data_IF_163043677278
#
_entry.id   IF_163043677278
#
_cell.length_a   1.000
_cell.length_b   1.000
_cell.length_c   1.000
_cell.angle_alpha   90.00
_cell.angle_beta   90.00
_cell.angle_gamma   90.00
#
_symmetry.space_group_name_H-M   'P 1'
#
loop_
_entity.id
_entity.type
_entity.pdbx_description
1 polymer ?
#
# COMPACT_ATOMS: atom_id res chain seq x y z
N UNK A 1 16.95 -30.28 9.24
CA UNK A 1 15.57 -29.48 8.63
C UNK A 1 16.23 -28.23 8.12
N UNK A 2 16.66 -27.91 7.05
CA UNK A 2 16.91 -26.43 6.47
C UNK A 2 15.73 -25.53 6.84
N UNK A 3 15.37 -24.55 7.46
CA UNK A 3 14.90 -23.42 7.59
C UNK A 3 15.00 -23.05 6.33
N UNK A 4 14.31 -23.14 5.14
CA UNK A 4 14.15 -22.45 3.91
C UNK A 4 13.71 -21.01 4.30
N UNK A 5 13.95 -19.99 4.72
CA UNK A 5 13.23 -18.66 4.22
C UNK A 5 12.45 -18.48 3.06
N UNK A 6 10.97 -18.81 3.48
CA UNK A 6 10.09 -18.54 2.50
C UNK A 6 10.38 -16.56 2.11
N UNK A 7 10.88 -16.88 0.84
CA UNK A 7 10.79 -15.40 0.54
C UNK A 7 9.14 -14.39 -0.17
N UNK A 8 9.15 -13.64 0.06
CA UNK A 8 7.47 -13.14 -0.58
C UNK A 8 7.81 -12.43 -2.10
N UNK A 9 7.75 -13.20 -2.96
CA UNK A 9 8.36 -12.81 -4.17
C UNK A 9 7.14 -12.49 -4.97
N UNK A 10 6.59 -11.05 -5.53
CA UNK A 10 5.82 -10.34 -6.12
C UNK A 10 6.17 -10.64 -7.79
N UNK A 11 7.48 -10.73 -7.99
CA UNK A 11 7.67 -10.58 -9.58
C UNK A 11 8.58 -11.70 -9.69
N UNK A 12 8.66 -12.10 -11.08
CA UNK A 12 9.69 -13.24 -11.91
C UNK A 12 11.09 -13.28 -11.58
N UNK A 13 11.09 -12.00 -11.04
CA UNK A 13 12.70 -11.86 -10.74
C UNK A 13 13.16 -11.84 -9.66
N UNK A 14 12.26 -13.02 -8.55
CA UNK A 14 12.21 -12.76 -7.20
C UNK A 14 12.89 -11.84 -5.92
N UNK A 15 12.16 -10.63 -6.54
CA UNK A 15 12.26 -9.11 -6.02
C UNK A 15 10.44 -8.89 -5.40
N UNK A 16 10.70 -8.38 -4.38
CA UNK A 16 9.71 -7.41 -3.40
C UNK A 16 8.91 -6.18 -4.25
N UNK A 17 9.91 -5.68 -5.18
CA UNK A 17 9.77 -4.57 -6.26
C UNK A 17 10.89 -4.53 -7.37
N UNK A 18 10.53 -4.81 -8.41
CA UNK A 18 10.99 -5.12 -9.69
C UNK A 18 11.68 -3.86 -10.47
N UNK A 19 13.20 -4.42 -10.01
CA UNK A 19 14.22 -3.43 -11.07
C UNK A 19 13.57 -2.79 -12.66
N UNK A 20 12.64 -4.00 -13.50
CA UNK A 20 12.17 -3.46 -14.31
C UNK A 20 10.76 -2.45 -14.48
N UNK A 21 10.57 -1.81 -12.97
CA UNK A 21 9.10 -1.39 -12.69
C UNK A 21 10.80 -0.20 -12.13
N UNK A 22 11.42 0.03 -11.45
CA UNK A 22 12.69 1.65 -11.47
C UNK A 22 13.01 1.73 -12.58
N UNK A 23 13.50 0.74 -13.34
CA UNK A 23 13.97 1.11 -14.74
C UNK A 23 13.12 1.62 -16.08
N UNK A 24 11.16 1.20 -15.60
CA UNK A 24 10.73 1.72 -16.28
C UNK A 24 10.23 3.59 -16.83
N UNK A 25 9.80 3.31 -18.61
CA UNK A 25 9.22 4.68 -18.55
C UNK A 25 8.34 5.18 -18.16
N UNK A 26 6.74 3.40 -17.76
CA UNK A 26 5.68 3.48 -17.22
C UNK A 26 5.36 3.62 -15.35
N UNK A 27 4.56 4.17 -15.54
CA UNK A 27 3.84 4.90 -13.75
C UNK A 27 3.40 3.27 -13.33
N UNK A 28 3.14 2.27 -12.40
CA UNK A 28 2.39 1.35 -11.88
C UNK A 28 1.91 1.94 -10.88
N UNK A 29 0.49 1.15 -10.87
CA UNK A 29 -0.29 1.27 -9.73
C UNK A 29 -0.57 -0.27 -8.97
N UNK A 30 -0.27 -0.06 -7.43
CA UNK A 30 -0.54 -1.20 -7.17
C UNK A 30 -1.16 -1.03 -5.99
N UNK A 31 -2.44 -1.86 -5.58
CA UNK A 31 -3.07 -1.69 -4.83
C UNK A 31 -2.77 -2.65 -3.32
N UNK A 32 -2.50 -2.38 -1.92
CA UNK A 32 -2.35 -3.36 -0.34
C UNK A 32 -3.50 -3.09 -0.21
N UNK A 33 -4.61 -3.92 0.18
CA UNK A 33 -6.09 -4.29 1.13
C UNK A 33 -5.63 -5.09 1.79
N UNK A 34 -6.24 -4.56 3.06
CA UNK A 34 -6.31 -5.65 4.52
C UNK A 34 -7.56 -5.49 5.44
N UNK A 35 -7.83 -6.17 6.22
CA UNK A 35 -8.93 -6.81 6.62
C UNK A 35 -8.64 -5.63 7.99
N UNK A 36 -9.74 -4.71 9.02
CA UNK A 36 -9.97 -4.17 10.27
C UNK A 36 -8.47 -4.98 11.16
N UNK A 37 -8.95 -6.09 10.86
CA UNK A 37 -8.37 -7.38 12.36
C UNK A 37 -6.93 -7.87 11.57
N UNK A 38 -6.40 -7.21 10.53
CA UNK A 38 -5.10 -7.17 10.10
C UNK A 38 -4.08 -6.27 10.53
N UNK A 39 -3.05 -6.66 10.40
CA UNK A 39 -2.30 -5.12 10.49
C UNK A 39 -1.22 -5.40 9.26
N UNK A 40 -0.95 -4.34 8.06
CA UNK A 40 -0.24 -4.51 7.13
C UNK A 40 0.99 -3.31 7.67
N UNK A 41 1.34 -3.33 8.36
CA UNK A 41 2.55 -2.47 8.94
C UNK A 41 3.77 -3.14 8.33
N UNK A 42 3.97 -4.31 8.74
CA UNK A 42 5.19 -5.13 8.72
C UNK A 42 5.01 -5.49 7.11
N UNK A 43 4.33 -5.56 6.21
CA UNK A 43 4.73 -5.44 4.60
C UNK A 43 4.77 -4.47 3.80
N UNK A 44 3.83 -3.24 4.59
CA UNK A 44 3.90 -1.73 4.43
C UNK A 44 5.91 -1.42 4.48
N UNK A 45 5.95 -1.73 5.55
CA UNK A 45 7.83 -1.56 5.98
C UNK A 45 8.80 -2.60 5.18
N UNK A 46 8.41 -3.45 4.77
CA UNK A 46 9.33 -4.15 4.39
C UNK A 46 9.20 -4.36 2.60
N UNK A 47 8.27 -3.68 2.19
CA UNK A 47 8.34 -2.87 1.06
C UNK A 47 8.84 -1.37 0.47
N UNK A 48 8.99 -0.57 2.16
CA UNK A 48 9.78 0.63 2.12
C UNK A 48 10.94 0.04 2.03
N UNK A 49 11.77 -0.59 3.05
CA UNK A 49 13.20 -1.46 3.34
C UNK A 49 13.43 -1.81 1.68
N UNK A 50 12.72 -2.90 0.94
CA UNK A 50 13.12 -2.91 -0.56
C UNK A 50 13.39 -1.66 -1.53
N UNK A 51 12.23 -1.02 -1.39
CA UNK A 51 12.28 0.29 -2.39
C UNK A 51 13.86 1.05 -1.87
N UNK A 52 14.26 1.11 -0.61
CA UNK A 52 14.99 1.93 -0.48
C UNK A 52 16.19 1.50 -0.52
N UNK A 53 16.34 0.08 0.07
CA UNK A 53 17.79 -0.61 0.13
C UNK A 53 18.31 -1.29 -0.92
N UNK A 54 16.62 -2.40 -1.07
CA UNK A 54 16.64 -3.67 -1.86
C UNK A 54 16.89 -4.54 -0.76
N UNK A 55 16.56 -4.43 0.14
CA UNK A 55 16.37 -5.77 1.45
C UNK A 55 14.84 -6.05 2.02
N UNK A 56 14.68 -6.80 2.80
CA UNK A 56 13.21 -6.83 3.65
C UNK A 56 13.62 -8.01 4.72
N UNK A 57 14.22 -7.45 5.58
CA UNK A 57 14.80 -7.92 6.72
C UNK A 57 13.75 -8.72 7.74
N UNK A 58 12.56 -8.40 7.60
CA UNK A 58 11.54 -8.98 8.68
C UNK A 58 11.12 -10.10 7.47
N UNK A 59 11.36 -10.26 6.64
CA UNK A 59 11.11 -11.74 5.40
C UNK A 59 12.03 -12.70 4.80
N UNK A 60 13.25 -11.72 4.25
CA UNK A 60 14.45 -12.63 4.03
C UNK A 60 15.57 -11.56 5.04
N UNK A 61 16.63 -12.15 5.44
CA UNK A 61 17.20 -11.97 5.35
C UNK A 61 19.05 -11.62 4.70
N UNK A 62 18.49 -12.81 3.88
CA UNK A 62 19.73 -12.96 2.88
C UNK A 62 19.81 -12.17 1.37
N UNK A 63 18.67 -11.17 1.14
CA UNK A 63 18.81 -10.25 0.40
C UNK A 63 19.63 -9.00 0.41
N UNK A 64 20.84 -9.19 -0.69
CA UNK A 64 21.95 -7.99 -0.50
C UNK A 64 20.91 -6.34 -0.47
N UNK A 65 22.00 -5.87 0.54
CA UNK A 65 21.93 -4.26 0.23
C UNK A 65 22.02 -3.58 -0.79
N UNK A 66 21.41 -2.57 -1.23
CA UNK A 66 21.49 -1.94 -2.66
C UNK A 66 21.77 -0.30 -2.02
N UNK A 67 22.21 0.32 -2.09
CA UNK A 67 22.75 1.67 -1.87
C UNK A 67 22.21 2.51 -2.83
N UNK A 68 20.88 3.63 -2.84
CA UNK A 68 19.97 4.39 -2.88
C UNK A 68 19.51 3.77 -4.19
N UNK A 69 18.78 2.96 -3.93
CA UNK A 69 17.82 2.13 -4.91
C UNK A 69 16.96 3.03 -5.18
N UNK A 70 15.98 3.88 -5.16
CA UNK A 70 15.39 4.45 -5.02
C UNK A 70 14.54 5.58 -3.56
N UNK A 71 14.27 6.78 -4.79
CA UNK A 71 13.46 7.85 -3.13
C UNK A 71 12.03 6.79 -2.45
N UNK A 72 11.87 7.15 -1.96
CA UNK A 72 10.51 6.99 -1.21
C UNK A 72 9.80 8.01 -0.62
N UNK A 73 8.15 8.08 -0.60
CA UNK A 73 7.57 8.93 0.03
C UNK A 73 6.33 7.93 0.35
N UNK A 74 6.12 8.47 1.72
CA UNK A 74 4.73 7.91 2.76
C UNK A 74 3.99 8.88 2.48
N UNK A 75 2.55 9.27 2.42
CA UNK A 75 1.76 10.06 2.38
C UNK A 75 0.53 9.34 3.22
N UNK A 76 0.73 9.85 4.68
CA UNK A 76 -0.35 9.07 5.46
C UNK A 76 -1.79 9.77 6.16
N UNK A 77 -3.17 9.29 6.16
CA UNK A 77 -4.26 10.03 6.66
C UNK A 77 -3.92 9.00 7.86
N UNK A 78 -3.72 8.52 8.71
CA UNK A 78 -4.04 7.36 9.52
C UNK A 78 -3.03 7.67 10.49
N UNK A 79 -1.79 7.97 10.06
CA UNK A 79 -0.37 7.69 11.07
C UNK A 79 0.67 9.02 11.18
N UNK A 80 1.02 9.59 12.51
CA UNK A 80 1.94 10.88 12.02
C UNK A 80 3.53 10.42 11.81
N UNK A 81 4.25 11.30 11.50
CA UNK A 81 5.74 10.99 11.32
C UNK A 81 6.15 10.09 12.53
N UNK A 82 6.46 10.45 13.59
CA UNK A 82 7.01 9.88 14.60
C UNK A 82 6.39 8.55 14.71
N UNK A 83 5.41 8.05 14.86
CA UNK A 83 4.99 6.52 14.51
C UNK A 83 5.45 5.99 13.86
N UNK A 84 5.49 6.38 12.55
CA UNK A 84 5.73 5.44 11.47
C UNK A 84 7.44 5.11 11.57
N UNK A 85 8.23 6.20 11.88
CA UNK A 85 9.52 6.18 12.22
C UNK A 85 9.42 4.89 13.34
N UNK A 86 9.41 5.27 14.46
CA UNK A 86 8.94 3.95 15.89
C UNK A 86 8.72 2.93 14.93
N UNK A 87 7.46 2.36 14.38
CA UNK A 87 7.20 1.17 13.42
C UNK A 87 8.33 0.85 12.27
N UNK A 88 8.94 1.62 12.08
CA UNK A 88 10.48 0.81 10.89
C UNK A 88 11.73 0.62 11.29
N UNK A 89 11.75 0.85 13.29
CA UNK A 89 13.45 1.38 13.69
C UNK A 89 14.06 -0.25 13.46
N UNK A 90 13.23 -1.30 13.55
CA UNK A 90 13.72 -2.46 13.66
C UNK A 90 13.89 -3.21 11.97
N UNK A 91 13.50 -2.30 11.32
CA UNK A 91 14.24 -3.08 9.82
C UNK A 91 14.76 -1.94 9.61
N UNK A 92 14.64 -0.43 9.40
CA UNK A 92 15.31 0.30 8.60
C UNK A 92 15.30 1.78 9.10
N UNK A 93 16.52 2.42 9.73
CA UNK A 93 16.54 4.14 10.26
C UNK A 93 15.88 4.85 8.75
N UNK A 94 15.15 5.15 9.42
CA UNK A 94 14.20 6.38 8.23
C UNK A 94 15.02 7.72 8.44
N UNK A 95 15.48 8.25 9.70
CA UNK A 95 15.98 8.96 10.25
C UNK A 95 17.29 9.17 9.63
N UNK A 96 18.37 8.69 9.73
CA UNK A 96 19.38 7.38 8.55
C UNK A 96 19.22 8.08 7.17
N UNK A 97 17.83 7.96 6.58
CA UNK A 97 17.74 8.18 5.43
C UNK A 97 16.96 8.94 4.99
N UNK A 98 17.11 10.70 5.48
CA UNK A 98 16.26 11.29 5.11
C UNK A 98 16.47 11.79 3.88
N UNK A 99 17.45 12.03 3.40
CA UNK A 99 17.59 12.23 1.55
C UNK A 99 16.69 11.33 0.90
N UNK A 100 16.63 10.29 0.83
CA UNK A 100 15.77 9.65 0.19
C UNK A 100 14.03 8.69 0.95
N UNK A 101 14.20 9.24 1.88
CA UNK A 101 12.52 9.33 2.60
C UNK A 101 12.44 10.63 2.85
N UNK A 102 10.94 10.56 2.30
CA UNK A 102 9.87 11.97 2.55
C UNK A 102 8.66 11.55 3.25
N UNK A 103 8.28 11.83 4.30
CA UNK A 103 6.98 11.88 4.63
C UNK A 103 5.83 13.19 4.74
N UNK A 104 4.88 12.55 4.26
CA UNK A 104 3.99 13.45 4.43
C UNK A 104 2.53 13.32 5.28
N UNK A 105 2.80 14.10 6.26
CA UNK A 105 1.59 13.78 7.49
C UNK A 105 0.35 14.42 6.93
N UNK A 106 -1.01 13.92 6.24
CA UNK A 106 -2.24 14.27 6.41
C UNK A 106 -3.22 13.87 7.73
N UNK A 107 -2.68 12.95 8.36
CA UNK A 107 -3.24 12.32 10.01
C UNK A 107 -3.61 13.84 10.73
N UNK A 108 -2.62 14.63 10.76
CA UNK A 108 -2.45 15.28 11.77
C UNK A 108 -3.11 17.03 11.06
N UNK A 109 -4.50 17.30 11.69
CA UNK A 109 -5.01 18.38 10.86
C UNK A 109 -5.85 18.18 9.60
N UNK A 110 -5.88 17.17 9.66
CA UNK A 110 -6.91 17.07 8.40
C UNK A 110 -8.08 17.72 8.19
N UNK A 111 -8.95 17.62 9.14
CA UNK A 111 -9.93 17.96 9.05
C UNK A 111 -10.18 19.65 9.57
N UNK A 112 -9.07 20.35 10.22
CA UNK A 112 -8.78 21.53 11.24
C UNK A 112 -8.69 22.55 10.50
N UNK A 113 -7.23 22.22 9.57
CA UNK A 113 -6.34 22.76 8.70
C UNK A 113 -6.36 22.89 7.55
N UNK A 114 -6.19 21.57 6.73
CA UNK A 114 -6.20 20.87 5.11
C UNK A 114 -7.58 21.00 5.08
N UNK A 115 -8.82 20.20 5.16
CA UNK A 115 -9.91 20.70 4.67
C UNK A 115 -10.78 21.68 5.18
N UNK A 116 -11.25 22.30 4.56
CA UNK A 116 -11.46 24.22 5.92
C UNK A 116 -13.43 23.71 5.45
N UNK A 117 -13.67 23.31 4.09
CA UNK A 117 -15.13 23.17 4.10
C UNK A 117 -15.58 21.23 3.50
N UNK A 118 -15.57 20.84 4.80
CA UNK A 118 -15.94 19.26 4.22
C UNK A 118 -17.63 18.96 3.52
N UNK A 119 -17.99 19.86 3.05
CA UNK A 119 -19.11 20.23 2.24
C UNK A 119 -18.86 20.10 0.78
N UNK A 120 -17.53 21.30 0.55
CA UNK A 120 -17.47 21.50 -0.86
C UNK A 120 -15.38 21.04 -0.89
N UNK A 121 -15.17 20.03 -0.15
CA UNK A 121 -13.37 19.42 -0.65
C UNK A 121 -12.68 19.79 -1.13
N UNK A 122 -13.06 19.60 -2.66
CA UNK A 122 -12.70 18.99 -4.17
C UNK A 122 -11.41 19.87 -4.46
N UNK A 123 -11.67 21.01 -4.05
CA UNK A 123 -9.66 22.38 -4.26
C UNK A 123 -9.26 21.92 -3.05
N UNK A 124 -9.50 21.94 -1.78
CA UNK A 124 -8.75 21.33 -0.61
C UNK A 124 -7.71 20.09 -1.40
N UNK A 125 -8.39 19.11 -1.13
CA UNK A 125 -8.18 17.62 -1.62
C UNK A 125 -7.35 17.91 -2.78
N UNK A 126 -7.20 18.22 -4.02
CA UNK A 126 -6.81 18.20 -4.99
C UNK A 126 -5.62 19.28 -5.22
N UNK A 127 -5.55 20.21 -3.80
CA UNK A 127 -4.05 21.15 -3.95
C UNK A 127 -3.49 19.60 -2.86
N UNK A 128 -4.24 18.42 -1.65
CA UNK A 128 -3.20 18.03 -1.10
C UNK A 128 -2.40 16.55 -2.37
N UNK A 129 -2.90 16.38 -3.14
CA UNK A 129 -2.56 15.64 -4.16
C UNK A 129 -1.56 16.24 -4.93
N UNK A 130 -1.55 17.49 -5.26
CA UNK A 130 -0.82 18.32 -5.90
C UNK A 130 0.34 18.61 -5.15
N UNK A 131 1.33 17.43 -4.63
CA UNK A 131 2.55 17.50 -3.95
C UNK A 131 4.00 17.47 -4.89
N UNK A 132 4.94 17.61 -4.79
CA UNK A 132 6.08 17.39 -5.39
C UNK A 132 6.69 16.33 -4.80
N UNK A 133 6.60 15.13 -5.75
CA UNK A 133 7.07 13.57 -5.78
C UNK A 133 8.48 13.55 -6.94
N UNK A 134 9.32 12.85 -6.01
CA UNK A 134 10.58 12.19 -7.37
C UNK A 134 9.58 11.43 -8.29
N UNK A 135 10.06 11.88 -9.61
CA UNK A 135 9.47 10.99 -10.53
C UNK A 135 10.14 9.56 -10.82
N UNK A 136 11.30 8.77 -10.25
CA UNK A 136 11.98 7.73 -10.50
C UNK A 136 11.60 7.09 -8.86
N UNK A 137 10.87 7.97 -7.88
CA UNK A 137 10.36 7.16 -6.77
C UNK A 137 9.06 6.60 -6.88
N UNK A 138 9.31 5.93 -5.37
CA UNK A 138 7.91 4.59 -4.90
C UNK A 138 7.08 5.40 -4.13
N UNK A 139 5.73 5.78 -4.32
CA UNK A 139 5.24 6.05 -2.95
C UNK A 139 4.13 4.96 -2.47
N UNK A 140 3.47 5.40 -1.42
CA UNK A 140 3.14 4.63 -0.18
C UNK A 140 2.20 5.69 0.04
N UNK A 141 0.64 5.84 0.11
CA UNK A 141 -0.45 6.46 -0.05
C UNK A 141 -1.52 5.56 0.88
N UNK A 142 -1.75 6.03 2.33
CA UNK A 142 -1.97 5.32 3.51
C UNK A 142 -3.30 5.73 3.73
N UNK A 143 -4.46 4.39 3.45
CA UNK A 143 -5.65 4.93 4.02
C UNK A 143 -6.31 5.98 3.33
N UNK A 144 -6.36 6.58 1.66
CA UNK A 144 -6.86 7.64 1.52
C UNK A 144 -8.47 7.65 1.24
N UNK A 145 -8.95 6.31 1.83
CA UNK A 145 -10.52 6.62 1.82
C UNK A 145 -11.31 7.04 2.64
N UNK A 146 -10.41 7.54 3.78
CA UNK A 146 -10.65 8.24 5.00
C UNK A 146 -11.68 9.92 4.36
N UNK A 147 -10.89 9.97 3.68
CA UNK A 147 -11.73 11.46 2.83
C UNK A 147 -13.25 10.91 2.13
N UNK A 148 -13.55 9.94 1.77
CA UNK A 148 -14.71 9.34 1.30
C UNK A 148 -15.78 9.36 2.92
N UNK A 149 -15.13 9.37 4.21
CA UNK A 149 -15.92 9.38 4.94
C UNK A 149 -16.22 10.42 5.90
N UNK A 150 -15.11 11.31 5.78
CA UNK A 150 -14.99 12.58 5.92
C UNK A 150 -15.78 14.00 5.44
N UNK A 151 -16.22 13.59 4.52
CA UNK A 151 -15.92 14.59 2.96
C UNK A 151 -16.75 14.33 2.19
N UNK A 152 -17.67 15.13 1.12
CA UNK A 152 -18.75 14.83 -0.21
C UNK A 152 -17.78 14.89 -1.25
N UNK A 153 -16.65 14.14 -0.81
CA UNK A 153 -15.69 14.07 -2.28
C UNK A 153 -16.21 12.68 -3.06
N UNK A 154 -16.66 12.61 -4.31
CA UNK A 154 -17.00 11.24 -4.50
C UNK A 154 -15.91 10.52 -4.63
N UNK A 155 -16.11 9.11 -5.19
CA UNK A 155 -15.17 8.23 -5.43
C UNK A 155 -14.28 8.60 -6.71
N UNK A 156 -14.77 9.11 -8.01
CA UNK A 156 -14.26 8.90 -9.28
C UNK A 156 -13.03 10.61 -8.79
N UNK A 157 -13.62 11.13 -8.22
CA UNK A 157 -12.99 12.55 -7.80
C UNK A 157 -11.55 12.05 -6.46
N UNK A 158 -11.80 11.22 -6.17
CA UNK A 158 -11.15 10.58 -5.14
C UNK A 158 -9.65 10.04 -6.37
N UNK A 159 -10.10 9.13 -7.18
CA UNK A 159 -9.71 7.97 -7.66
C UNK A 159 -8.82 9.07 -8.82
N UNK A 160 -9.42 10.33 -9.09
CA UNK A 160 -8.82 10.73 -10.43
C UNK A 160 -7.24 11.67 -9.52
N UNK A 161 -7.95 12.08 -8.21
CA UNK A 161 -6.56 12.65 -7.82
C UNK A 161 -5.07 11.60 -7.41
N UNK A 162 -5.91 10.22 -7.22
CA UNK A 162 -4.75 9.17 -7.37
C UNK A 162 -3.96 9.22 -8.28
N UNK A 163 -4.61 9.00 -9.60
CA UNK A 163 -4.42 8.68 -10.96
C UNK A 163 -3.00 10.07 -11.16
N UNK A 164 -3.77 11.09 -10.79
CA UNK A 164 -2.49 12.37 -11.13
C UNK A 164 -1.69 11.66 -10.52
N UNK A 165 -1.27 11.50 -9.03
CA UNK A 165 -0.79 11.35 -8.21
C UNK A 165 0.60 10.12 -8.72
N UNK A 166 -0.03 8.74 -9.18
CA UNK A 166 0.59 8.17 -10.08
C UNK A 166 1.13 8.74 -11.19
N UNK A 167 0.55 9.25 -11.74
CA UNK A 167 1.68 9.79 -12.91
C UNK A 167 3.11 10.82 -12.75
N UNK A 168 3.19 10.92 -11.52
CA UNK A 168 4.11 12.11 -10.69
C UNK A 168 5.46 10.50 -10.44
N UNK A 169 5.14 9.08 -10.33
CA UNK A 169 6.02 8.81 -9.77
C UNK A 169 5.69 6.79 -10.44
N UNK A 170 7.16 6.36 -9.90
CA UNK A 170 7.49 5.23 -10.78
C UNK A 170 6.43 4.16 -10.34
N UNK A 171 5.95 3.87 -8.86
CA UNK A 171 5.21 3.21 -8.51
C UNK A 171 4.42 3.75 -7.45
N UNK A 172 2.95 3.78 -7.36
CA UNK A 172 1.92 4.09 -6.44
C UNK A 172 1.40 2.57 -5.70
N UNK A 173 1.86 2.71 -4.45
CA UNK A 173 0.75 1.71 -3.71
C UNK A 173 -0.04 2.42 -2.56
N UNK A 174 -0.78 1.93 -3.02
CA UNK A 174 -2.13 2.50 -2.22
C UNK A 174 -2.84 1.05 -1.52
N UNK A 175 -2.99 1.68 -0.27
CA UNK A 175 -3.16 0.86 1.01
C UNK A 175 -4.43 1.51 1.57
N UNK A 176 -5.13 0.50 1.60
CA UNK A 176 -6.44 1.21 1.50
C UNK A 176 -7.28 -0.18 3.03
N UNK A 177 -8.48 -0.09 4.03
CA UNK A 177 -8.70 -0.58 4.83
C UNK A 177 -10.04 -1.59 3.68
N UNK A 178 -10.47 -2.57 4.01
CA UNK A 178 -11.30 -3.49 3.27
C UNK A 178 -12.14 -4.39 4.12
N UNK A 179 -13.27 -3.12 4.87
CA UNK A 179 -14.16 -4.17 5.56
C UNK A 179 -15.47 -4.66 4.37
N UNK A 180 -15.62 -5.34 5.36
CA UNK A 180 -16.91 -6.65 4.32
C UNK A 180 -17.85 -5.99 4.84
N UNK A 181 -18.68 -4.85 4.18
CA UNK A 181 -19.33 -3.97 4.23
C UNK A 181 -20.14 -5.08 3.46
N UNK A 182 -20.96 -6.00 3.60
CA UNK A 182 -22.42 -6.62 3.21
C UNK A 182 -23.29 -5.59 2.26
N UNK A 183 -22.61 -5.94 1.18
CA UNK A 183 -23.56 -5.06 0.03
C UNK A 183 -24.50 -6.22 0.02
N UNK A 184 -25.79 -5.57 1.58
CA UNK A 184 -26.64 -6.61 1.15
C UNK A 184 -27.93 -5.53 1.21
N UNK A 185 -28.27 -4.45 1.12
CA UNK A 185 -29.32 -3.20 0.87
C UNK A 185 -28.93 -2.77 -0.09
N UNK A 186 -30.01 -3.59 -1.50
CA UNK A 186 -30.29 -2.79 -2.76
C UNK A 186 -30.51 -1.23 -2.48
N UNK A 187 -30.46 -0.71 -0.89
CA UNK A 187 -30.93 0.87 -0.81
C UNK A 187 -30.33 1.93 -0.44
N UNK A 188 -28.96 1.36 -0.76
CA UNK A 188 -27.60 2.02 -0.67
C UNK A 188 -27.41 3.24 -1.41
N UNK A 189 -27.44 4.36 -1.04
CA UNK A 189 -27.43 5.60 -1.86
C UNK A 189 -26.24 6.01 -2.32
N UNK A 190 -25.94 6.61 -3.33
CA UNK A 190 -24.79 6.83 -3.71
C UNK A 190 -24.12 7.63 -2.89
N UNK A 191 -24.42 8.26 -1.92
CA UNK A 191 -23.52 9.59 -1.08
C UNK A 191 -23.51 8.71 0.28
N UNK A 192 -23.90 7.00 0.49
CA UNK A 192 -23.39 6.61 1.43
C UNK A 192 -21.87 6.30 1.85
N UNK A 193 -21.66 6.44 2.82
CA UNK A 193 -19.89 6.57 2.70
C UNK A 193 -19.17 5.50 2.24
N UNK A 194 -19.71 4.15 3.27
CA UNK A 194 -19.56 2.59 2.70
C UNK A 194 -19.62 2.24 1.26
N UNK A 195 -21.05 2.54 0.77
CA UNK A 195 -21.20 3.08 -0.72
C UNK A 195 -20.03 3.21 -1.87
N UNK A 196 -19.73 4.89 -1.43
CA UNK A 196 -18.09 5.56 -2.16
C UNK A 196 -17.27 4.76 -1.82
N UNK A 197 -16.81 4.38 -0.55
CA UNK A 197 -15.50 3.61 -0.40
C UNK A 197 -15.41 1.81 -1.36
N UNK A 198 -16.50 1.15 -1.20
CA UNK A 198 -16.54 0.25 -2.18
C UNK A 198 -16.56 0.51 -3.21
N UNK A 199 -17.40 1.41 -3.99
CA UNK A 199 -16.88 1.90 -5.15
C UNK A 199 -15.64 2.38 -5.81
N UNK A 200 -14.98 3.12 -5.18
CA UNK A 200 -13.36 3.30 -5.17
C UNK A 200 -12.56 2.47 -4.98
N UNK A 201 -12.62 1.14 -4.48
CA UNK A 201 -11.58 0.03 -4.43
C UNK A 201 -12.00 -1.00 -5.53
N UNK A 202 -13.47 -0.87 -6.28
CA UNK A 202 -13.75 -1.57 -7.20
C UNK A 202 -13.06 -1.19 -8.43
N UNK A 203 -12.93 0.07 -8.34
CA UNK A 203 -12.47 1.10 -9.28
C UNK A 203 -11.33 1.26 -9.18
N UNK A 204 -10.25 1.67 -8.51
CA UNK A 204 -8.99 0.91 -8.01
C UNK A 204 -8.50 -0.19 -8.37
N UNK A 205 -8.81 -1.54 -8.15
CA UNK A 205 -8.81 -2.53 -8.87
C UNK A 205 -8.72 -2.87 -9.99
N UNK A 206 -9.40 -2.01 -10.90
CA UNK A 206 -9.98 -2.13 -12.11
C UNK A 206 -8.39 -1.52 -13.02
N UNK A 207 -8.17 -0.28 -12.05
CA UNK A 207 -7.06 0.54 -12.56
C UNK A 207 -5.64 -0.21 -11.97
N UNK A 208 -5.49 -1.22 -11.05
CA UNK A 208 -3.89 -1.99 -10.57
C UNK A 208 -3.34 -2.77 -11.49
N UNK A 209 -1.58 -2.75 -11.14
CA UNK A 209 -0.97 -4.02 -12.38
C UNK A 209 -1.42 -4.79 -11.12
N UNK A 210 -1.03 -5.10 -10.06
CA UNK A 210 -0.45 -5.68 -8.61
C UNK A 210 -1.83 -5.56 -7.41
N UNK A 211 -2.25 -6.68 -6.70
CA UNK A 211 -3.30 -6.71 -5.72
C UNK A 211 -2.86 -7.63 -4.74
N UNK A 212 -2.41 -6.92 -3.61
CA UNK A 212 -2.07 -7.42 -2.15
C UNK A 212 -3.30 -7.56 -1.24
N UNK A 213 -3.28 -8.48 -0.90
CA UNK A 213 -4.41 -8.78 0.25
C UNK A 213 -4.19 -9.31 1.23
N UNK A 214 -4.39 -8.88 2.77
CA UNK A 214 -4.38 -9.59 4.27
C UNK A 214 -5.56 -9.56 4.53
N UNK A 215 -5.98 -10.78 4.78
CA UNK A 215 -7.22 -11.11 5.50
C UNK A 215 -7.38 -12.08 6.64
N UNK A 216 -7.93 -11.63 7.49
CA UNK A 216 -8.16 -12.86 9.00
C UNK A 216 -7.96 -14.38 8.06
N UNK A 217 -7.77 -15.43 9.04
CA UNK A 217 -8.39 -16.53 8.67
C UNK A 217 -10.17 -17.00 8.68
N UNK A 218 -10.50 -17.56 7.61
CA UNK A 218 -11.82 -17.86 7.93
C UNK A 218 -12.30 -18.56 9.25
N UNK A 219 -11.22 -19.37 9.52
CA UNK A 219 -11.56 -20.37 10.67
C UNK A 219 -11.85 -19.81 12.07
N UNK A 220 -11.43 -18.29 11.92
CA UNK A 220 -11.30 -18.05 12.93
C UNK A 220 -9.26 -17.56 13.17
N UNK A 221 -9.07 -17.55 14.79
CA UNK A 221 -7.66 -17.51 15.67
C UNK A 221 -7.17 -18.90 15.47
N UNK A 222 -5.64 -18.78 15.33
CA UNK A 222 -4.83 -20.06 14.99
C UNK A 222 -4.07 -19.63 16.31
N UNK A 223 -3.30 -20.59 16.55
CA UNK A 223 -2.28 -20.10 17.46
C UNK A 223 -0.98 -19.85 17.11
N UNK A 224 -0.94 -20.33 15.78
CA UNK A 224 0.61 -20.47 14.90
C UNK A 224 0.56 -19.59 13.38
N UNK A 225 -0.39 -18.98 13.21
CA UNK A 225 -0.99 -17.98 12.00
C UNK A 225 -2.13 -17.08 12.36
N UNK A 226 -1.77 -16.05 12.23
CA UNK A 226 -2.19 -14.42 12.06
C UNK A 226 -3.10 -14.10 11.17
N UNK A 227 -2.82 -14.51 9.50
CA UNK A 227 -3.81 -14.43 8.42
C UNK A 227 -3.13 -15.23 7.63
N UNK A 228 -4.04 -14.64 6.84
CA UNK A 228 -3.91 -15.28 4.92
C UNK A 228 -3.12 -13.93 4.17
N UNK A 229 -2.05 -14.13 3.17
CA UNK A 229 -1.97 -13.32 1.95
C UNK A 229 -1.72 -13.27 0.68
N UNK A 230 -2.69 -12.83 -0.04
CA UNK A 230 -3.22 -12.72 -1.00
C UNK A 230 -2.25 -11.58 -2.14
N UNK A 231 -1.35 -12.72 -3.07
CA UNK A 231 -0.93 -11.84 -4.50
C UNK A 231 -1.74 -12.20 -5.42
N UNK A 232 -2.00 -11.20 -6.82
CA UNK A 232 -2.65 -11.58 -7.68
C UNK A 232 -2.20 -10.34 -8.69
N UNK A 233 -2.57 -10.84 -9.73
CA UNK A 233 -2.41 -9.75 -11.00
C UNK A 233 -3.70 -8.60 -10.95
N UNK A 234 -3.52 -7.37 -11.25
CA UNK A 234 -4.56 -6.73 -11.67
C UNK A 234 -5.51 -6.67 -12.61
N UNK A 235 -6.30 -6.08 -12.94
CA UNK A 235 -6.60 -6.13 -14.23
C UNK A 235 -6.54 -5.46 -15.40
N UNK A 236 -5.67 -5.10 -15.30
CA UNK A 236 -5.08 -3.80 -16.56
C UNK A 236 -4.19 -4.30 -16.99
N UNK A 237 -4.70 -4.84 -18.52
CA UNK A 237 -3.91 -5.56 -19.59
C UNK A 237 -2.44 -5.75 -19.58
N UNK A 238 -1.55 -6.26 -19.63
CA UNK A 238 -0.10 -6.74 -19.66
C UNK A 238 0.29 -6.30 -20.92
N UNK A 239 -0.36 -6.02 -22.01
CA UNK A 239 0.15 -6.60 -23.07
C UNK A 239 1.42 -5.12 -23.36
N UNK A 240 1.14 -3.77 -22.99
CA UNK A 240 1.83 -2.88 -22.96
C UNK A 240 2.84 -2.89 -21.98
N UNK A 241 2.96 -3.95 -21.35
CA UNK A 241 4.13 -3.83 -19.71
C UNK A 241 4.97 -5.47 -20.44
N UNK A 242 5.91 -5.70 -21.37
CA UNK A 242 6.46 -6.87 -21.81
C UNK A 242 6.82 -7.60 -20.37
N UNK A 243 7.60 -6.91 -19.82
CA UNK A 243 8.56 -7.64 -19.02
C UNK A 243 8.45 -7.56 -17.87
N UNK A 244 7.00 -7.28 -17.40
CA UNK A 244 6.43 -6.92 -16.10
C UNK A 244 5.66 -8.51 -15.82
N UNK A 245 6.28 -9.52 -15.02
CA UNK A 245 5.81 -11.07 -14.59
C UNK A 245 5.37 -10.83 -12.98
N UNK A 246 3.92 -10.52 -12.86
CA UNK A 246 3.44 -11.27 -11.55
C UNK A 246 3.59 -12.29 -10.72
N UNK A 247 3.97 -12.73 -9.95
CA UNK A 247 4.51 -14.14 -9.32
C UNK A 247 2.56 -14.11 -8.52
N UNK A 248 1.57 -14.71 -9.31
CA UNK A 248 0.48 -14.80 -8.44
C UNK A 248 0.86 -16.11 -7.43
N UNK A 249 0.71 -15.42 -5.99
CA UNK A 249 0.71 -16.50 -4.74
C UNK A 249 -0.39 -16.31 -4.00
N UNK A 250 -0.49 -17.40 -3.01
CA UNK A 250 -1.29 -17.31 -1.51
C UNK A 250 -0.51 -17.57 -0.43
N UNK A 251 -0.54 -16.81 0.50
CA UNK A 251 0.58 -17.57 1.67
C UNK A 251 -0.50 -17.47 3.20
N UNK A 252 -0.29 -18.02 3.93
CA UNK A 252 0.05 -17.78 5.63
C UNK A 252 0.63 -17.56 6.30
N UNK A 253 0.58 -16.33 7.53
CA UNK A 253 1.46 -15.77 7.74
C UNK A 253 1.22 -15.81 9.02
N UNK A 254 2.39 -15.70 9.88
CA UNK A 254 2.24 -15.78 11.35
C UNK A 254 3.08 -15.02 11.69
N UNK A 255 2.73 -13.81 12.52
CA UNK A 255 3.50 -12.54 13.26
C UNK A 255 3.87 -13.02 14.43
N UNK A 256 5.06 -12.90 15.14
CA UNK A 256 5.78 -13.30 15.99
C UNK A 256 5.23 -11.75 16.80
N UNK A 257 5.82 -12.28 18.15
CA UNK A 257 5.67 -10.87 19.12
C UNK A 257 6.44 -10.20 18.71
N UNK A 258 7.88 -10.58 18.39
CA UNK A 258 8.85 -10.18 18.63
C UNK A 258 9.08 -9.32 16.91
N UNK A 259 7.91 -9.61 15.90
CA UNK A 259 7.26 -8.56 14.55
C UNK A 259 8.33 -9.44 13.54
N UNK A 260 9.17 -10.59 13.78
CA UNK A 260 9.02 -11.58 12.91
C UNK A 260 8.12 -11.87 11.95
N UNK A 261 8.59 -12.18 10.74
CA UNK A 261 7.40 -12.92 10.23
C UNK A 261 7.57 -14.38 9.23
N UNK A 262 6.67 -15.14 9.49
CA UNK A 262 6.95 -16.50 8.99
C UNK A 262 6.09 -16.46 8.08
N UNK A 263 6.37 -16.61 6.33
CA UNK A 263 5.54 -17.22 5.57
C UNK A 263 5.32 -18.70 5.31
N UNK A 264 4.45 -19.07 5.38
CA UNK A 264 4.02 -20.57 5.12
C UNK A 264 3.31 -20.33 3.19
N UNK A 265 3.38 -21.14 2.58
CA UNK A 265 2.59 -21.61 0.90
C UNK A 265 1.53 -22.34 1.45
N UNK A 266 0.20 -21.74 1.00
CA UNK A 266 -0.90 -22.44 1.09
C UNK A 266 -1.33 -23.44 -0.28
#
# INVERSE_FOLDING_TARGET
MSNSSQDLIFFKDNSLISNDILNSSYSYLSTITYHPSTTPTWLINSLIETSLIGSASLVNTDLKRVQNRSKVSVISFVHNKEQYIQNCKKNIDLEHNDKNFKFIDYFTGLFTELIKTPENPIKDISNMFDIEIDQDGVVFLENPEILLYGTNITSDELLFNIIKLNKKCKQLFVISSKEEHVIKDESLLSTDPSFKASDFLIKLFHRSQLNISLQPLNTGRAKDITGSLTISKGTIPYYNLPNLKINEREYVYYLTKDFQIKLYYR
#
